data_IF_092052815730
#
_entry.id   IF_092052815730
#
_cell.length_a   1.000
_cell.length_b   1.000
_cell.length_c   1.000
_cell.angle_alpha   90.00
_cell.angle_beta   90.00
_cell.angle_gamma   90.00
#
_symmetry.space_group_name_H-M   'P 1'
#
loop_
_entity.id
_entity.type
_entity.pdbx_description
1 polymer ?
#
# COMPACT_ATOMS: atom_id res chain seq x y z
N UNK A 1 -8.91 58.50 -30.67
CA UNK A 1 -7.94 57.81 -30.04
C UNK A 1 -8.66 57.26 -28.99
N UNK A 2 -9.76 56.64 -28.81
CA UNK A 2 -10.22 55.79 -27.27
C UNK A 2 -9.47 54.62 -26.90
N UNK A 3 -8.86 54.65 -26.31
CA UNK A 3 -8.10 53.09 -25.70
C UNK A 3 -9.09 52.17 -24.95
N UNK A 4 -9.78 51.32 -25.30
CA UNK A 4 -10.57 50.30 -25.10
C UNK A 4 -9.55 49.66 -23.61
N UNK A 5 -9.34 49.84 -22.80
CA UNK A 5 -8.57 49.11 -21.69
C UNK A 5 -9.33 47.44 -21.20
N UNK A 6 -8.98 46.46 -21.95
CA UNK A 6 -9.78 44.94 -21.58
C UNK A 6 -8.97 44.58 -20.14
N UNK A 7 -9.71 44.66 -18.95
CA UNK A 7 -10.04 44.04 -17.58
C UNK A 7 -10.07 42.78 -17.48
N UNK A 8 -8.61 42.20 -17.59
CA UNK A 8 -8.36 40.87 -17.22
C UNK A 8 -8.78 40.37 -15.79
N UNK A 9 -9.52 39.37 -15.29
CA UNK A 9 -9.88 39.42 -13.90
C UNK A 9 -8.80 38.06 -13.43
N UNK A 10 -7.95 38.52 -12.66
CA UNK A 10 -7.04 37.67 -11.78
C UNK A 10 -7.61 37.05 -10.94
N UNK A 11 -7.73 35.64 -11.33
CA UNK A 11 -8.67 34.69 -10.43
C UNK A 11 -7.23 34.09 -9.47
N UNK A 12 -7.25 34.41 -8.57
CA UNK A 12 -6.36 33.42 -7.95
C UNK A 12 -6.62 32.26 -7.37
N UNK A 13 -6.11 31.04 -8.23
CA UNK A 13 -6.34 29.78 -7.37
C UNK A 13 -5.44 29.68 -6.20
N UNK A 14 -5.99 29.09 -5.24
CA UNK A 14 -5.72 28.98 -3.77
C UNK A 14 -5.39 27.57 -4.35
N UNK A 15 -3.97 27.16 -3.61
CA UNK A 15 -3.39 25.94 -4.02
C UNK A 15 -3.74 25.56 -2.58
N UNK A 16 -4.31 24.96 -2.16
CA UNK A 16 -4.26 24.13 -0.65
C UNK A 16 -3.76 22.86 -1.18
N UNK A 17 -2.21 23.13 0.13
CA UNK A 17 -1.30 22.14 0.07
C UNK A 17 -1.84 21.11 1.27
N UNK A 18 -2.37 20.06 1.03
CA UNK A 18 -2.78 19.04 1.96
C UNK A 18 -1.44 18.81 2.66
N UNK A 19 -1.74 19.24 4.46
CA UNK A 19 -0.61 19.15 5.52
C UNK A 19 -0.60 17.67 5.45
N UNK A 20 0.18 17.22 5.75
CA UNK A 20 0.50 16.11 6.10
C UNK A 20 -0.09 15.99 7.61
N UNK A 21 -0.84 14.70 8.35
CA UNK A 21 -1.51 14.98 9.51
C UNK A 21 -0.45 14.64 9.94
N UNK A 22 -0.37 15.01 11.62
CA UNK A 22 0.78 14.63 12.58
C UNK A 22 0.44 13.25 13.23
N UNK A 23 1.19 12.70 13.91
CA UNK A 23 0.97 11.56 14.40
C UNK A 23 1.17 11.96 16.28
N UNK A 24 0.01 11.01 16.98
CA UNK A 24 -0.15 10.99 18.27
C UNK A 24 0.36 9.54 18.64
N UNK A 25 1.24 8.98 19.32
CA UNK A 25 1.96 7.70 19.76
C UNK A 25 1.24 8.47 21.50
N UNK A 26 0.35 6.78 22.01
CA UNK A 26 0.33 6.89 23.26
C UNK A 26 1.22 6.56 24.02
N UNK A 27 1.48 6.75 25.06
CA UNK A 27 2.54 6.04 25.76
C UNK A 27 1.72 5.34 27.49
N UNK A 28 0.90 5.63 27.59
CA UNK A 28 -0.28 4.99 28.48
C UNK A 28 -1.90 4.78 27.64
N UNK A 29 -2.67 3.80 28.83
CA UNK A 29 -4.35 3.65 28.35
C UNK A 29 -4.84 4.40 29.08
N UNK A 30 -5.13 5.44 28.00
CA UNK A 30 -6.10 6.66 28.44
C UNK A 30 -7.36 6.79 27.80
N UNK A 31 -8.43 7.33 28.22
CA UNK A 31 -9.90 7.59 27.64
C UNK A 31 -9.65 8.72 26.20
N UNK A 32 -10.70 7.89 25.19
CA UNK A 32 -10.90 8.14 24.41
C UNK A 32 -12.06 9.28 24.25
N UNK A 33 -12.31 10.68 24.79
CA UNK A 33 -13.44 10.96 24.93
C UNK A 33 -14.02 11.31 23.63
N UNK A 34 -15.29 11.61 23.17
CA UNK A 34 -16.60 12.12 22.38
C UNK A 34 -16.28 13.61 22.40
N UNK A 35 -16.03 13.72 23.89
CA UNK A 35 -16.37 15.16 24.36
C UNK A 35 -15.29 16.02 25.16
N UNK A 36 -14.44 16.23 25.19
CA UNK A 36 -13.16 16.77 26.11
C UNK A 36 -13.97 17.68 27.13
N UNK A 37 -15.03 18.43 26.80
CA UNK A 37 -15.68 19.39 27.94
C UNK A 37 -16.47 18.53 28.85
N UNK A 38 -17.13 17.50 28.38
CA UNK A 38 -18.04 16.88 29.19
C UNK A 38 -17.85 15.19 29.61
N UNK A 39 -16.48 14.74 28.94
CA UNK A 39 -15.52 13.79 29.30
C UNK A 39 -16.58 12.49 28.95
N UNK A 40 -17.49 12.66 28.17
CA UNK A 40 -18.64 11.61 27.54
C UNK A 40 -17.42 10.41 26.73
N UNK A 41 -17.41 9.27 27.15
CA UNK A 41 -16.31 8.18 26.92
C UNK A 41 -17.85 7.29 26.16
N UNK A 42 -18.61 7.13 24.88
CA UNK A 42 -19.15 5.98 24.69
C UNK A 42 -18.45 5.06 24.07
N UNK A 43 -19.19 3.65 24.26
CA UNK A 43 -18.03 2.33 24.29
C UNK A 43 -16.74 2.33 24.90
N UNK A 44 -16.40 3.23 26.24
CA UNK A 44 -15.33 2.93 27.43
C UNK A 44 -13.75 2.75 26.02
N UNK A 45 -13.86 3.13 24.99
CA UNK A 45 -12.41 3.22 24.48
C UNK A 45 -11.25 4.09 24.89
N UNK A 46 -10.62 3.74 24.95
CA UNK A 46 -8.97 3.68 25.28
C UNK A 46 -7.97 3.75 24.11
N UNK A 47 -7.18 4.43 24.47
CA UNK A 47 -5.99 4.78 23.80
C UNK A 47 -4.90 3.35 24.33
N UNK A 48 -4.19 2.94 23.21
CA UNK A 48 -3.13 1.94 24.01
C UNK A 48 -1.72 1.85 23.40
N UNK A 49 -1.00 1.54 24.59
CA UNK A 49 0.62 2.26 24.75
C UNK A 49 1.69 1.83 23.53
N UNK A 50 2.05 2.83 22.90
CA UNK A 50 2.76 2.29 21.63
C UNK A 50 1.68 2.64 20.71
N UNK A 51 0.63 2.68 20.66
CA UNK A 51 -0.18 2.65 19.26
C UNK A 51 -0.30 4.47 19.02
N UNK A 52 -0.57 4.34 17.06
CA UNK A 52 -0.19 5.69 16.52
C UNK A 52 -1.45 5.79 16.27
N UNK A 53 -1.68 7.24 16.24
CA UNK A 53 -2.77 7.74 15.82
C UNK A 53 -3.19 8.79 15.17
N UNK A 54 -3.64 9.23 14.00
CA UNK A 54 -3.66 10.26 13.50
C UNK A 54 -4.67 11.65 14.44
N UNK A 55 -3.61 12.34 14.21
CA UNK A 55 -3.91 14.00 14.88
C UNK A 55 -4.83 14.62 13.55
N UNK A 56 -6.23 14.76 14.29
CA UNK A 56 -7.12 15.39 13.35
C UNK A 56 -7.30 17.03 14.31
N UNK A 57 -6.65 17.55 15.46
CA UNK A 57 -6.74 18.83 15.81
C UNK A 57 -5.70 18.34 17.06
N UNK A 58 -5.14 19.44 17.47
CA UNK A 58 -4.07 20.05 18.76
C UNK A 58 -4.49 21.00 19.30
N UNK A 59 -4.71 20.92 20.69
CA UNK A 59 -5.44 22.47 21.50
C UNK A 59 -4.40 22.63 22.60
N UNK A 60 -3.82 23.80 22.88
CA UNK A 60 -2.79 24.10 24.13
C UNK A 60 -1.51 24.43 23.60
N UNK A 61 -0.66 24.37 24.10
CA UNK A 61 0.60 24.20 23.68
C UNK A 61 1.19 23.10 22.58
N UNK A 62 1.56 23.43 21.36
CA UNK A 62 2.05 22.38 20.84
C UNK A 62 3.19 21.49 20.87
N UNK A 63 3.75 22.09 21.93
CA UNK A 63 5.30 21.43 22.09
C UNK A 63 4.57 20.07 23.45
N UNK A 64 3.40 20.86 24.62
CA UNK A 64 2.80 20.16 25.26
C UNK A 64 1.44 20.10 25.44
N UNK A 65 0.45 19.70 24.39
CA UNK A 65 -0.73 19.68 24.35
C UNK A 65 -1.51 19.53 25.87
N UNK A 66 -2.52 20.27 25.87
CA UNK A 66 -3.75 19.71 27.11
C UNK A 66 -4.47 18.99 26.05
N UNK A 67 -5.16 19.20 24.76
CA UNK A 67 -5.93 17.71 24.00
C UNK A 67 -5.49 17.94 22.84
N UNK A 68 -5.78 16.31 22.77
CA UNK A 68 -4.88 15.86 20.86
C UNK A 68 -6.65 15.32 20.65
N UNK A 69 -7.32 15.97 19.43
CA UNK A 69 -8.24 15.13 18.47
C UNK A 69 -7.69 13.96 17.89
N UNK A 70 -7.88 12.63 17.80
CA UNK A 70 -7.45 11.36 17.12
C UNK A 70 -8.60 10.57 16.30
N UNK A 71 -8.00 10.42 14.88
CA UNK A 71 -8.61 9.31 14.38
C UNK A 71 -8.80 7.98 15.09
N UNK A 72 -9.96 7.30 15.28
CA UNK A 72 -9.55 6.17 15.96
C UNK A 72 -10.96 5.07 15.13
N UNK A 73 -10.98 3.74 15.55
CA UNK A 73 -11.53 3.04 15.08
C UNK A 73 -13.20 2.46 15.51
N UNK A 74 -13.31 3.78 16.47
CA UNK A 74 -14.96 4.05 17.28
C UNK A 74 -15.99 3.93 16.24
N UNK A 75 -16.90 2.69 16.05
CA UNK A 75 -17.51 2.65 15.50
C UNK A 75 -18.59 3.71 14.76
N UNK A 76 -18.64 5.05 16.32
CA UNK A 76 -19.61 6.11 16.20
C UNK A 76 -18.64 6.93 17.14
N UNK A 77 -18.71 7.85 16.11
CA UNK A 77 -17.79 9.33 16.81
C UNK A 77 -16.55 8.86 16.51
N UNK A 78 -15.82 8.45 15.71
CA UNK A 78 -14.32 7.71 15.26
C UNK A 78 -13.45 9.06 15.72
N UNK A 79 -13.87 10.27 15.65
CA UNK A 79 -12.77 11.56 15.97
C UNK A 79 -12.81 11.44 17.81
N UNK A 80 -12.02 11.14 18.41
CA UNK A 80 -11.92 11.12 19.54
C UNK A 80 -10.72 12.01 20.48
N UNK A 81 -10.99 13.08 21.46
CA UNK A 81 -10.21 13.30 22.38
C UNK A 81 -9.24 12.48 23.05
N UNK A 82 -7.98 12.69 23.35
CA UNK A 82 -6.97 12.35 24.60
C UNK A 82 -6.64 13.37 24.86
N UNK A 83 -6.41 12.99 26.34
CA UNK A 83 -5.56 14.36 27.11
C UNK A 83 -4.11 14.01 26.60
N UNK A 84 -2.99 15.96 26.37
CA UNK A 84 -2.23 15.54 25.43
C UNK A 84 -1.08 14.81 26.35
N UNK A 85 -1.16 14.85 27.43
CA UNK A 85 -0.08 13.88 28.30
C UNK A 85 -0.11 12.43 28.34
N UNK A 86 -1.11 11.77 27.51
CA UNK A 86 -1.28 10.48 27.30
C UNK A 86 -0.48 10.11 26.02
N UNK A 87 0.44 10.95 25.60
CA UNK A 87 1.85 10.42 24.60
C UNK A 87 2.23 11.77 24.09
N UNK A 88 2.72 11.39 22.72
CA UNK A 88 3.97 12.30 22.24
C UNK A 88 3.23 12.78 20.67
N UNK A 89 3.01 13.64 20.47
CA UNK A 89 2.79 14.17 18.94
C UNK A 89 4.35 13.74 18.07
N UNK A 90 4.35 12.92 17.94
CA UNK A 90 5.57 12.52 16.76
C UNK A 90 4.67 14.00 15.22
N UNK A 91 4.88 14.91 15.33
CA UNK A 91 4.98 15.84 13.82
C UNK A 91 6.08 14.44 13.07
N UNK A 92 5.25 14.13 11.96
CA UNK A 92 5.84 13.88 11.03
C UNK A 92 7.13 15.34 10.59
N UNK A 93 8.24 14.87 10.47
CA UNK A 93 8.87 16.12 10.99
C UNK A 93 8.82 17.26 9.40
N UNK A 94 9.38 18.06 9.45
CA UNK A 94 9.15 18.65 8.44
C UNK A 94 10.51 18.18 8.10
N UNK A 95 10.68 16.94 7.36
CA UNK A 95 11.33 16.96 5.99
C UNK A 95 11.07 17.99 5.31
N UNK A 96 11.65 19.29 5.53
CA UNK A 96 11.67 19.91 4.43
C UNK A 96 12.04 18.81 3.14
N UNK A 97 11.00 18.89 1.96
CA UNK A 97 11.02 17.55 1.17
C UNK A 97 12.25 18.14 0.04
N UNK A 98 13.43 17.21 0.38
CA UNK A 98 14.42 17.38 0.03
C UNK A 98 14.72 17.05 -1.41
N UNK A 99 13.87 17.00 -1.72
CA UNK A 99 13.79 16.17 -3.05
C UNK A 99 14.08 14.97 -3.51
N UNK A 100 14.54 14.17 -2.05
CA UNK A 100 15.33 12.74 -2.29
C UNK A 100 14.06 12.00 -2.27
N UNK A 101 14.47 10.74 -2.78
CA UNK A 101 13.69 9.53 -3.57
C UNK A 101 14.38 8.24 -2.58
N UNK A 102 15.30 8.31 -1.86
CA UNK A 102 15.99 7.34 -1.31
C UNK A 102 16.18 7.50 0.22
N UNK A 103 15.31 8.14 0.69
CA UNK A 103 15.29 8.21 2.42
C UNK A 103 14.01 7.20 2.66
N UNK A 104 14.41 6.55 3.75
CA UNK A 104 13.22 5.24 4.67
C UNK A 104 12.43 6.97 5.21
N UNK A 105 11.36 5.94 5.33
CA UNK A 105 9.77 6.43 6.10
C UNK A 105 9.38 7.75 5.75
N UNK A 106 9.91 8.26 4.22
CA UNK A 106 9.12 9.27 3.89
C UNK A 106 8.08 9.13 2.40
N UNK A 107 8.00 7.40 2.22
CA UNK A 107 6.45 7.65 1.56
C UNK A 107 4.88 8.36 2.31
N UNK A 108 4.34 8.53 1.03
CA UNK A 108 2.85 8.86 1.52
C UNK A 108 1.66 8.10 0.85
N UNK A 109 2.49 6.97 0.55
CA UNK A 109 1.80 5.57 0.26
C UNK A 109 2.46 4.08 -0.02
N UNK A 110 1.67 3.35 -0.59
CA UNK A 110 1.96 2.08 -0.77
C UNK A 110 1.09 0.98 -2.35
N UNK A 111 1.79 0.35 -2.90
CA UNK A 111 1.66 0.05 -4.00
C UNK A 111 2.07 -1.50 -3.89
N UNK A 112 0.53 -2.37 -3.46
CA UNK A 112 1.04 -4.26 -3.60
C UNK A 112 0.67 -4.01 -4.83
N UNK A 113 2.17 -4.38 -5.94
CA UNK A 113 2.10 -5.89 -6.87
C UNK A 113 1.90 -6.42 -7.10
N UNK A 114 0.82 -7.03 -7.62
CA UNK A 114 0.75 -8.77 -7.83
C UNK A 114 0.65 -8.92 -9.15
N UNK A 115 1.22 -10.35 -9.25
CA UNK A 115 1.48 -10.80 -11.09
C UNK A 115 0.47 -11.75 -10.88
N UNK A 116 -0.44 -12.00 -12.38
CA UNK A 116 -1.05 -13.06 -12.62
C UNK A 116 0.23 -14.10 -13.64
N UNK A 117 0.46 -15.30 -12.75
CA UNK A 117 1.49 -16.17 -12.60
C UNK A 117 1.60 -16.65 -14.08
N UNK A 118 0.81 -17.06 -14.81
CA UNK A 118 0.10 -17.57 -16.38
C UNK A 118 0.77 -16.80 -16.91
N UNK A 119 0.12 -15.52 -16.84
CA UNK A 119 0.59 -14.27 -18.25
C UNK A 119 2.48 -13.94 -18.06
N UNK A 120 2.89 -13.67 -16.72
CA UNK A 120 4.35 -13.92 -16.24
C UNK A 120 5.17 -14.80 -16.69
N UNK A 121 4.63 -15.80 -16.73
CA UNK A 121 5.54 -17.61 -17.10
C UNK A 121 5.59 -17.57 -19.11
N UNK A 122 4.29 -17.16 -19.60
CA UNK A 122 3.91 -17.29 -20.65
C UNK A 122 5.00 -16.22 -21.65
N UNK A 123 5.35 -14.70 -20.83
CA UNK A 123 5.78 -13.76 -21.43
C UNK A 123 7.14 -13.16 -21.06
N UNK A 124 7.33 -14.16 -19.90
CA UNK A 124 8.89 -13.72 -19.80
C UNK A 124 9.75 -14.78 -18.42
N UNK A 125 8.49 -16.24 -18.61
CA UNK A 125 9.20 -17.05 -17.64
C UNK A 125 10.02 -17.87 -18.59
N UNK A 126 10.64 -17.51 -19.71
CA UNK A 126 11.95 -18.16 -20.32
C UNK A 126 13.09 -18.28 -19.29
N UNK A 127 13.45 -19.43 -18.95
CA UNK A 127 14.83 -19.43 -18.13
C UNK A 127 14.72 -19.05 -16.23
N UNK A 128 13.63 -18.89 -16.74
CA UNK A 128 12.91 -18.96 -14.82
C UNK A 128 12.69 -20.34 -14.33
N UNK A 129 13.67 -20.41 -12.86
CA UNK A 129 12.94 -21.71 -12.16
C UNK A 129 11.70 -22.15 -11.93
N UNK A 130 11.13 -21.00 -11.40
CA UNK A 130 9.79 -21.05 -11.00
C UNK A 130 8.71 -21.29 -11.99
N UNK A 131 8.37 -20.65 -13.14
CA UNK A 131 8.11 -21.21 -13.87
C UNK A 131 7.98 -22.63 -14.65
N UNK A 132 9.19 -22.77 -15.13
CA UNK A 132 9.58 -24.38 -15.27
C UNK A 132 9.26 -25.45 -14.26
N UNK A 133 9.14 -25.19 -13.08
CA UNK A 133 8.48 -26.02 -11.73
C UNK A 133 6.91 -25.92 -11.93
N UNK A 134 6.17 -25.01 -11.86
CA UNK A 134 4.96 -24.71 -11.89
C UNK A 134 4.81 -25.70 -13.16
N UNK A 135 5.19 -25.12 -14.12
CA UNK A 135 4.27 -26.13 -15.73
C UNK A 135 4.49 -27.44 -15.39
N UNK A 136 5.50 -28.05 -14.50
CA UNK A 136 4.97 -29.31 -13.71
C UNK A 136 4.44 -29.86 -13.15
N UNK A 137 3.26 -28.59 -12.78
CA UNK A 137 2.24 -29.06 -11.77
C UNK A 137 1.16 -28.32 -11.93
N UNK A 138 0.32 -28.83 -12.74
CA UNK A 138 -0.86 -27.61 -13.64
C UNK A 138 -1.76 -27.28 -12.74
N UNK A 139 -1.82 -28.27 -11.99
CA UNK A 139 -3.07 -28.25 -10.79
C UNK A 139 -2.56 -27.14 -9.42
N UNK A 140 -1.25 -26.66 -9.63
CA UNK A 140 -0.75 -26.05 -8.15
C UNK A 140 -1.57 -24.37 -7.87
N UNK A 141 -1.88 -24.05 -6.83
CA UNK A 141 -3.10 -23.09 -6.74
C UNK A 141 -2.67 -22.17 -7.17
N UNK A 142 -1.20 -21.61 -7.20
CA UNK A 142 -0.30 -20.22 -7.64
C UNK A 142 -0.92 -20.13 -9.37
N UNK A 143 -1.47 -20.86 -9.86
CA UNK A 143 -2.05 -20.46 -11.67
C UNK A 143 -3.39 -20.06 -11.44
N UNK A 144 -3.84 -20.33 -10.23
CA UNK A 144 -5.70 -19.71 -9.77
C UNK A 144 -5.75 -18.34 -8.92
N UNK A 145 -4.09 -18.06 -8.32
CA UNK A 145 -4.20 -16.78 -7.20
C UNK A 145 -3.33 -15.82 -8.57
N UNK A 146 -3.44 -14.50 -7.52
CA UNK A 146 -2.23 -13.39 -8.12
C UNK A 146 -0.86 -13.44 -7.05
N UNK A 147 0.14 -13.82 -7.56
CA UNK A 147 1.42 -13.80 -7.08
C UNK A 147 1.74 -12.55 -6.31
N UNK A 148 2.62 -12.73 -5.16
CA UNK A 148 3.15 -11.61 -4.90
C UNK A 148 4.54 -11.09 -5.65
N UNK A 149 4.23 -9.59 -6.58
CA UNK A 149 5.85 -8.91 -7.31
C UNK A 149 6.20 -8.19 -6.07
N UNK A 150 5.63 -7.33 -5.60
CA UNK A 150 6.07 -6.37 -4.27
C UNK A 150 5.13 -5.76 -3.45
N UNK A 151 5.43 -4.89 -2.28
CA UNK A 151 5.24 -4.11 -1.75
C UNK A 151 6.00 -2.93 -1.69
N UNK A 152 5.39 -1.88 -2.16
CA UNK A 152 6.33 -1.02 -2.45
C UNK A 152 5.98 0.67 -1.95
N UNK A 153 6.58 0.48 -1.00
CA UNK A 153 6.61 2.50 -0.41
C UNK A 153 6.48 3.35 -1.35
N UNK A 154 5.82 3.98 -1.64
CA UNK A 154 5.72 5.11 -2.78
C UNK A 154 5.81 6.68 -2.11
N UNK A 155 6.59 7.34 -3.00
CA UNK A 155 6.23 9.17 -2.35
C UNK A 155 5.80 9.39 -4.09
N UNK A 156 4.72 9.96 -4.01
CA UNK A 156 4.21 11.21 -5.27
C UNK A 156 4.94 12.22 -6.11
N UNK A 157 5.86 12.64 -5.29
CA UNK A 157 6.87 13.95 -5.50
C UNK A 157 8.10 12.61 -6.57
N UNK A 158 8.32 11.50 -5.92
CA UNK A 158 9.64 11.09 -6.75
C UNK A 158 9.00 10.36 -7.91
N UNK A 159 7.57 9.95 -8.23
CA UNK A 159 7.11 9.07 -9.33
C UNK A 159 7.79 7.51 -9.17
N UNK A 160 8.20 7.02 -9.83
CA UNK A 160 8.91 5.75 -9.89
C UNK A 160 10.39 5.46 -9.00
N UNK A 161 11.28 6.53 -8.91
CA UNK A 161 12.47 6.99 -8.30
C UNK A 161 12.74 6.53 -6.80
N UNK A 162 11.29 6.48 -6.35
CA UNK A 162 11.30 6.36 -4.95
C UNK A 162 11.99 4.38 -4.58
N UNK A 163 13.12 4.81 -3.75
CA UNK A 163 13.55 3.31 -3.54
C UNK A 163 15.05 3.67 -2.89
N UNK A 164 16.48 2.35 -2.65
CA UNK A 164 16.95 2.85 -2.65
C UNK A 164 17.53 2.62 -1.23
N UNK A 165 16.68 2.68 -0.15
CA UNK A 165 16.98 3.49 0.98
C UNK A 165 18.03 3.16 2.25
N UNK A 166 18.15 1.64 2.06
CA UNK A 166 18.85 0.82 2.67
C UNK A 166 20.65 1.70 2.05
N UNK A 167 20.94 0.65 2.94
CA UNK A 167 22.57 0.08 2.55
C UNK A 167 23.25 0.45 1.03
N UNK A 168 21.91 -0.29 0.15
CA UNK A 168 21.74 -0.42 -1.55
C UNK A 168 21.69 0.79 -2.18
N UNK A 169 22.41 1.72 -2.80
CA UNK A 169 21.77 2.88 -3.05
C UNK A 169 21.88 2.79 -4.98
N UNK A 170 21.85 1.70 -5.37
CA UNK A 170 22.07 1.11 -6.71
C UNK A 170 21.66 0.16 -7.75
N UNK A 171 20.92 -0.09 -8.60
CA UNK A 171 20.31 -1.56 -9.39
C UNK A 171 21.67 -2.17 -9.49
N UNK A 172 21.41 -3.41 -9.18
CA UNK A 172 22.11 -4.80 -9.12
C UNK A 172 22.38 -5.20 -10.73
N UNK A 173 23.01 -6.10 -11.19
CA UNK A 173 23.06 -6.50 -12.60
C UNK A 173 22.09 -7.56 -12.58
N UNK A 174 21.54 -8.64 -11.60
CA UNK A 174 20.58 -9.59 -11.79
C UNK A 174 19.82 -9.58 -9.94
N UNK A 175 18.82 -10.13 -9.78
CA UNK A 175 18.28 -10.58 -8.35
C UNK A 175 19.09 -11.23 -7.40
N UNK A 176 19.80 -12.11 -7.65
CA UNK A 176 20.66 -12.81 -6.58
C UNK A 176 22.60 -11.53 -6.46
N UNK A 177 22.45 -10.87 -7.16
CA UNK A 177 23.75 -9.85 -7.12
C UNK A 177 23.30 -8.95 -5.99
N UNK A 178 22.20 -8.70 -5.39
CA UNK A 178 21.88 -8.12 -4.18
C UNK A 178 22.30 -9.27 -3.14
N UNK A 179 22.57 -8.06 -2.22
CA UNK A 179 22.63 -8.75 -0.71
C UNK A 179 22.01 -9.71 -0.43
N UNK A 180 22.24 -10.46 0.34
CA UNK A 180 21.30 -11.20 1.15
C UNK A 180 20.85 -10.71 2.11
N UNK A 181 19.35 -11.38 2.63
CA UNK A 181 18.52 -10.90 3.51
C UNK A 181 18.18 -12.02 4.45
N UNK A 182 18.41 -11.44 5.51
CA UNK A 182 18.10 -12.46 6.92
C UNK A 182 16.89 -12.46 6.94
N UNK A 183 15.68 -13.60 6.46
CA UNK A 183 14.73 -13.57 7.04
C UNK A 183 14.18 -15.03 8.18
N UNK A 184 13.37 -14.98 9.24
CA UNK A 184 13.28 -15.67 9.71
C UNK A 184 12.37 -16.75 9.41
N UNK A 185 11.98 -17.50 9.96
CA UNK A 185 11.12 -19.33 9.69
C UNK A 185 9.54 -18.68 8.68
N UNK A 186 9.24 -17.69 9.61
CA UNK A 186 7.68 -17.64 9.29
C UNK A 186 7.80 -16.59 8.16
N UNK A 187 8.53 -15.50 8.11
CA UNK A 187 8.70 -14.66 6.78
C UNK A 187 9.02 -15.41 5.60
N UNK A 188 9.43 -16.47 5.83
CA UNK A 188 10.18 -17.73 4.19
C UNK A 188 9.04 -18.27 3.91
N UNK A 189 8.42 -18.75 5.10
CA UNK A 189 6.89 -19.86 4.38
C UNK A 189 6.19 -18.94 3.97
N UNK A 190 5.65 -17.47 4.90
CA UNK A 190 4.47 -17.13 4.38
C UNK A 190 4.93 -16.18 2.43
N UNK A 191 6.40 -16.32 2.48
CA UNK A 191 6.77 -15.48 1.21
C UNK A 191 6.24 -16.89 0.13
N UNK A 192 7.26 -17.78 0.52
CA UNK A 192 7.42 -18.61 -0.49
C UNK A 192 5.92 -19.42 -0.88
N UNK A 193 4.88 -19.00 -0.01
CA UNK A 193 3.64 -19.12 -0.70
C UNK A 193 3.21 -18.66 -1.12
N UNK A 194 3.19 -17.32 -1.73
CA UNK A 194 3.17 -16.58 -2.40
C UNK A 194 3.61 -15.95 -3.46
N UNK A 195 5.01 -16.09 -3.37
CA UNK A 195 5.78 -15.54 -4.07
C UNK A 195 6.61 -16.55 -4.74
N UNK A 196 6.53 -17.26 -6.36
CA UNK A 196 6.91 -18.59 -6.56
C UNK A 196 8.63 -18.29 -6.72
N UNK A 197 8.98 -17.05 -7.01
CA UNK A 197 10.70 -16.43 -7.38
C UNK A 197 11.69 -16.91 -5.74
N UNK A 198 10.54 -16.59 -4.93
CA UNK A 198 10.89 -16.77 -3.27
C UNK A 198 11.45 -18.79 -3.30
N UNK A 199 10.42 -19.10 -3.59
CA UNK A 199 10.41 -20.96 -3.06
C UNK A 199 11.32 -21.28 -4.46
N UNK A 200 11.44 -20.98 -5.50
CA UNK A 200 12.09 -21.60 -6.38
C UNK A 200 13.72 -20.66 -6.47
N UNK A 201 14.19 -19.67 -5.22
CA UNK A 201 15.10 -19.00 -5.39
C UNK A 201 15.77 -18.42 -6.44
N UNK A 202 15.01 -17.43 -7.21
CA UNK A 202 15.35 -16.30 -8.15
C UNK A 202 15.33 -15.29 -7.86
N UNK A 203 15.65 -15.01 -6.42
CA UNK A 203 15.78 -13.67 -5.72
C UNK A 203 15.24 -12.63 -6.02
N UNK A 204 14.35 -12.67 -6.31
CA UNK A 204 13.17 -11.85 -6.51
C UNK A 204 13.13 -10.94 -5.32
N UNK A 205 13.05 -11.44 -4.05
CA UNK A 205 12.76 -11.33 -2.78
C UNK A 205 13.95 -9.99 -2.41
N UNK A 206 14.90 -10.35 -2.92
CA UNK A 206 16.51 -9.34 -2.50
C UNK A 206 16.13 -7.80 -3.24
N UNK A 207 16.00 -8.25 -4.76
CA UNK A 207 15.31 -6.81 -5.05
C UNK A 207 14.40 -5.78 -4.85
N UNK A 208 13.31 -6.71 -4.39
CA UNK A 208 12.23 -6.19 -3.62
C UNK A 208 12.52 -5.50 -2.06
N UNK A 209 13.47 -5.80 -1.73
CA UNK A 209 13.98 -5.61 -0.44
C UNK A 209 14.45 -4.46 -0.47
N UNK A 210 15.95 -4.18 -1.01
CA UNK A 210 16.92 -3.45 -0.96
C UNK A 210 16.10 -2.67 -2.12
N UNK A 211 15.95 -2.66 -3.16
CA UNK A 211 14.88 -1.66 -3.83
C UNK A 211 13.39 -0.53 -3.27
N UNK A 212 12.90 -1.31 -2.73
CA UNK A 212 11.75 -0.88 -1.82
C UNK A 212 11.03 -1.37 -1.03
N UNK A 213 11.66 -2.51 -0.42
CA UNK A 213 11.12 -2.49 1.26
C UNK A 213 12.25 -2.03 2.14
N UNK A 214 13.13 -1.32 2.31
CA UNK A 214 14.47 -0.45 2.07
C UNK A 214 14.04 0.84 2.96
N UNK A 215 13.10 1.25 1.92
CA UNK A 215 12.59 2.69 2.22
C UNK A 215 11.38 2.55 3.29
N UNK A 216 10.88 1.85 4.22
CA UNK A 216 10.40 1.68 5.20
C UNK A 216 10.96 1.28 6.35
N UNK A 217 10.13 1.19 7.65
CA UNK A 217 11.05 1.59 9.22
C UNK A 217 10.49 -0.47 9.47
N UNK A 218 9.62 -1.27 9.24
CA UNK A 218 9.63 -2.27 9.34
C UNK A 218 11.19 -3.63 8.77
N UNK A 219 11.79 -4.30 9.54
CA UNK A 219 12.56 -5.35 9.32
C UNK A 219 12.22 -5.88 8.50
N UNK A 220 13.01 -6.54 7.52
CA UNK A 220 13.00 -7.25 6.76
C UNK A 220 12.09 -8.60 6.74
N UNK A 221 11.35 -9.34 7.76
CA UNK A 221 10.73 -10.57 8.06
C UNK A 221 9.39 -9.71 8.00
N UNK A 222 9.31 -8.88 8.83
CA UNK A 222 7.86 -8.12 9.24
C UNK A 222 7.03 -7.58 7.98
N UNK A 223 7.91 -6.58 7.20
CA UNK A 223 7.63 -6.57 5.90
C UNK A 223 7.24 -7.68 4.81
N UNK A 224 7.55 -8.48 4.86
CA UNK A 224 7.51 -9.85 4.07
C UNK A 224 6.07 -10.33 4.79
N UNK A 225 6.24 -10.24 5.81
CA UNK A 225 5.01 -11.51 6.61
C UNK A 225 3.93 -10.43 6.35
N UNK A 226 3.44 -8.94 6.09
CA UNK A 226 2.85 -8.22 5.91
C UNK A 226 2.48 -8.56 4.26
N UNK A 227 3.13 -8.15 3.13
CA UNK A 227 3.29 -8.18 2.25
C UNK A 227 2.47 -9.57 1.36
N UNK A 228 2.96 -10.52 2.02
CA UNK A 228 2.68 -11.99 2.08
C UNK A 228 1.06 -11.74 2.89
N UNK A 229 0.39 -11.19 3.60
CA UNK A 229 -0.65 -11.42 4.41
C UNK A 229 -1.59 -10.51 3.11
N UNK A 230 -0.93 -9.06 3.09
CA UNK A 230 -1.86 -8.39 2.13
C UNK A 230 -2.31 -9.42 1.01
N UNK A 231 -1.17 -10.12 0.06
CA UNK A 231 -1.17 -10.79 -1.31
C UNK A 231 -2.79 -12.13 -1.02
N UNK A 232 -2.76 -12.27 0.46
CA UNK A 232 -3.85 -13.45 0.63
C UNK A 232 -5.02 -12.76 0.95
N UNK A 233 -4.91 -11.90 1.49
CA UNK A 233 -6.42 -11.11 1.10
C UNK A 233 -6.81 -10.24 0.05
N UNK A 234 -6.08 -10.17 -0.89
CA UNK A 234 -6.69 -9.84 -2.09
C UNK A 234 -7.19 -10.50 -3.15
N UNK A 235 -6.29 -12.06 -2.85
CA UNK A 235 -7.02 -13.51 -3.46
C UNK A 235 -8.14 -14.20 -2.94
N UNK A 236 -8.86 -13.41 -1.74
CA UNK A 236 -9.88 -13.54 -1.30
C UNK A 236 -11.52 -12.84 -1.52
N UNK A 237 -10.55 -12.08 -2.10
CA UNK A 237 -11.54 -11.05 -2.55
C UNK A 237 -12.74 -11.04 -4.02
N UNK A 238 -13.77 -11.07 -4.32
CA UNK A 238 -14.58 -11.09 -5.30
C UNK A 238 -13.40 -10.68 -6.58
N UNK A 239 -13.51 -10.05 -6.82
CA UNK A 239 -12.50 -9.44 -7.76
C UNK A 239 -11.48 -10.71 -8.51
N UNK A 240 -10.31 -11.05 -7.32
CA UNK A 240 -9.37 -12.31 -7.58
C UNK A 240 -10.02 -13.51 -7.75
N UNK A 241 -11.33 -13.80 -6.97
CA UNK A 241 -12.44 -15.16 -7.64
C UNK A 241 -12.58 -15.19 -8.74
N UNK A 242 -13.23 -14.02 -9.35
CA UNK A 242 -13.35 -13.55 -10.67
C UNK A 242 -12.61 -14.14 -11.65
N UNK A 243 -11.55 -13.33 -11.67
CA UNK A 243 -10.22 -13.85 -12.33
C UNK A 243 -9.43 -15.16 -12.22
N UNK A 244 -9.43 -16.13 -10.90
CA UNK A 244 -9.39 -17.27 -11.43
C UNK A 244 -10.38 -18.12 -12.37
N UNK A 245 -11.74 -17.67 -12.01
CA UNK A 245 -12.94 -18.56 -12.45
C UNK A 245 -12.74 -17.88 -14.23
N UNK A 246 -11.99 -16.82 -14.79
CA UNK A 246 -12.44 -16.86 -15.95
C UNK A 246 -10.70 -17.16 -16.63
N UNK A 247 -9.64 -17.85 -15.83
CA UNK A 247 -8.74 -18.55 -16.74
C UNK A 247 -8.82 -18.97 -17.98
N UNK A 248 -8.02 -18.71 -19.05
CA UNK A 248 -8.36 -19.10 -20.15
C UNK A 248 -9.36 -18.34 -21.06
N UNK A 249 -10.09 -17.29 -20.47
CA UNK A 249 -11.15 -16.61 -21.18
C UNK A 249 -11.16 -14.89 -20.70
N UNK A 250 -11.84 -14.14 -21.71
CA UNK A 250 -11.63 -12.39 -21.67
C UNK A 250 -12.80 -12.05 -20.56
N UNK A 251 -11.96 -10.96 -20.37
CA UNK A 251 -12.19 -10.12 -19.25
C UNK A 251 -12.44 -9.07 -19.31
N UNK A 252 -12.97 -8.13 -18.56
CA UNK A 252 -13.15 -6.74 -18.32
C UNK A 252 -12.94 -5.59 -17.51
N UNK A 253 -12.04 -4.81 -17.52
CA UNK A 253 -11.28 -3.54 -16.59
C UNK A 253 -12.71 -3.42 -15.94
N UNK A 254 -13.42 -2.84 -16.46
CA UNK A 254 -15.16 -2.26 -15.91
C UNK A 254 -15.56 -3.34 -15.01
N UNK A 255 -15.67 -4.61 -15.42
CA UNK A 255 -16.75 -5.86 -14.45
C UNK A 255 -15.42 -5.92 -13.19
N UNK A 256 -14.09 -5.93 -13.40
CA UNK A 256 -13.08 -6.43 -12.40
C UNK A 256 -13.11 -5.35 -11.15
N UNK A 257 -13.42 -4.63 -12.01
CA UNK A 257 -13.16 -2.89 -10.83
C UNK A 257 -14.40 -2.37 -10.02
N UNK A 258 -15.68 -3.08 -10.63
CA UNK A 258 -17.32 -3.03 -10.11
C UNK A 258 -17.17 -3.96 -8.64
N UNK A 259 -16.55 -5.41 -9.49
CA UNK A 259 -16.63 -6.52 -8.09
C UNK A 259 -15.69 -5.77 -6.75
N UNK A 260 -14.30 -4.72 -7.11
CA UNK A 260 -13.86 -4.28 -5.81
C UNK A 260 -13.98 -2.95 -5.67
N UNK A 261 -15.02 -2.57 -6.24
CA UNK A 261 -16.09 -1.05 -5.91
C UNK A 261 -17.08 -1.30 -4.74
N UNK A 262 -17.64 -2.78 -5.12
CA UNK A 262 -19.16 -3.07 -4.58
C UNK A 262 -18.15 -3.71 -2.62
N UNK A 263 -17.25 -4.43 -3.15
CA UNK A 263 -16.60 -5.29 -1.69
C UNK A 263 -15.74 -4.10 -0.77
N UNK A 264 -15.21 -3.23 -1.56
CA UNK A 264 -13.92 -2.07 -0.85
C UNK A 264 -14.68 -0.72 -0.27
N UNK A 265 -15.54 -0.26 -1.46
CA UNK A 265 -16.38 0.75 -1.15
C UNK A 265 -16.12 1.46 -2.45
N UNK A 266 -17.05 3.08 -2.49
CA UNK A 266 -17.58 3.68 -3.82
C UNK A 266 -15.85 4.30 -4.03
N UNK A 267 -14.68 4.37 -3.34
CA UNK A 267 -13.53 5.20 -3.45
C UNK A 267 -12.55 4.04 -3.98
N UNK A 268 -12.68 3.14 -3.48
CA UNK A 268 -11.30 2.05 -4.04
C UNK A 268 -11.27 1.73 -5.35
N UNK A 269 -12.59 1.54 -6.25
CA UNK A 269 -12.45 1.41 -7.42
C UNK A 269 -11.57 2.32 -8.03
N UNK A 270 -11.12 3.16 -7.65
CA UNK A 270 -9.40 3.97 -8.30
C UNK A 270 -8.14 3.73 -7.64
N UNK A 271 -8.09 2.82 -6.71
CA UNK A 271 -7.43 2.68 -6.31
C UNK A 271 -6.60 0.56 -6.83
N UNK A 272 -6.95 0.57 -7.44
CA UNK A 272 -7.08 -0.68 -7.80
C UNK A 272 -6.68 -0.47 -9.74
N UNK A 273 -5.36 -1.20 -10.27
CA UNK A 273 -5.23 -0.69 -11.79
C UNK A 273 -4.42 -2.36 -11.94
N UNK A 274 -5.37 -2.66 -13.77
CA UNK A 274 -4.85 -3.74 -14.49
C UNK A 274 -3.91 -3.82 -15.39
N UNK A 275 -2.61 -4.39 -15.36
CA UNK A 275 -1.69 -4.32 -16.29
C UNK A 275 -1.84 -5.68 -16.51
N UNK A 276 -1.17 -5.06 -18.88
CA UNK A 276 -1.93 -6.14 -19.86
C UNK A 276 0.11 -5.70 -20.34
N UNK A 277 0.01 -7.01 -20.95
CA UNK A 277 1.41 -6.90 -22.31
C UNK A 277 0.82 -7.92 -23.16
N UNK A 278 1.11 -7.65 -24.50
CA UNK A 278 0.43 -8.54 -25.75
C UNK A 278 -1.31 -8.77 -24.78
N UNK A 279 -2.43 -7.90 -24.61
CA UNK A 279 -3.51 -8.29 -24.26
C UNK A 279 -3.63 -9.60 -23.19
N UNK A 280 -2.45 -9.89 -22.34
CA UNK A 280 -2.90 -10.87 -21.58
C UNK A 280 -2.75 -10.18 -20.08
N UNK A 281 -3.61 -10.21 -18.94
CA UNK A 281 -3.20 -9.74 -18.00
C UNK A 281 -1.93 -9.89 -17.08
N UNK A 282 -0.70 -9.28 -16.98
CA UNK A 282 0.46 -9.38 -16.16
C UNK A 282 0.46 -9.58 -14.81
N UNK A 283 -0.36 -8.22 -14.36
CA UNK A 283 -0.41 -7.43 -13.10
C UNK A 283 -1.51 -7.22 -12.32
N UNK A 284 -1.62 -6.89 -11.43
CA UNK A 284 -3.20 -6.42 -10.76
C UNK A 284 -2.01 -5.40 -9.70
N UNK A 285 -2.54 -3.83 -9.76
CA UNK A 285 -1.67 -3.29 -8.62
C UNK A 285 -3.09 -2.53 -7.61
N UNK A 286 -2.92 -2.42 -6.17
CA UNK A 286 -3.84 -1.86 -5.68
C UNK A 286 -2.56 -0.91 -4.75
N UNK A 287 -3.32 0.44 -5.06
CA UNK A 287 -2.80 1.85 -3.99
C UNK A 287 -3.46 1.97 -2.51
N UNK A 288 -2.02 1.95 -1.77
CA UNK A 288 -2.63 1.60 0.08
C UNK A 288 -2.23 3.11 0.57
N UNK A 289 -2.62 3.39 2.02
CA UNK A 289 -2.11 4.65 2.73
C UNK A 289 -0.78 3.94 2.65
N UNK A 290 -0.32 5.67 3.19
CA UNK A 290 1.31 5.98 3.70
C UNK A 290 1.68 4.75 5.02
N UNK A 291 0.81 4.77 6.09
CA UNK A 291 0.72 3.54 6.93
C UNK A 291 -0.34 2.08 6.52
N UNK A 292 0.30 0.55 6.83
CA UNK A 292 -0.28 -0.23 6.99
C UNK A 292 -0.01 -0.60 8.30
N UNK A 293 -1.82 -1.20 8.89
CA UNK A 293 -1.68 -1.45 10.42
C UNK A 293 -2.32 -2.92 10.30
N UNK A 294 -1.74 -3.89 10.20
CA UNK A 294 -1.83 -5.08 10.02
C UNK A 294 -3.12 -6.02 11.16
N UNK A 295 -3.64 -4.67 12.03
CA UNK A 295 -4.95 -5.41 12.90
C UNK A 295 -5.76 -4.67 11.94
N UNK A 296 -5.72 -3.81 10.89
CA UNK A 296 -6.73 -3.32 10.20
C UNK A 296 -7.22 -4.28 9.06
N UNK A 297 -8.83 -4.25 8.98
CA UNK A 297 -9.42 -4.90 7.45
C UNK A 297 -8.96 -4.36 6.51
N UNK A 298 -8.40 -5.19 5.33
CA UNK A 298 -7.78 -4.33 3.77
C UNK A 298 -8.97 -3.48 3.69
N UNK A 299 -10.58 -3.84 3.64
CA UNK A 299 -11.62 -2.67 3.37
C UNK A 299 -11.31 -1.21 3.67
N UNK A 300 -10.63 -1.14 5.39
CA UNK A 300 -10.31 -0.03 5.77
C UNK A 300 -9.48 0.53 5.47
N UNK A 301 -8.36 -0.14 4.75
CA UNK A 301 -7.22 0.70 4.33
C UNK A 301 -7.60 0.50 3.03
N UNK A 302 -8.61 0.01 2.06
CA UNK A 302 -8.89 0.47 1.18
C UNK A 302 -9.43 1.50 1.30
N UNK A 303 -9.96 2.28 2.42
CA UNK A 303 -10.69 3.38 2.33
C UNK A 303 -9.97 4.66 2.60
N UNK A 304 -8.94 4.32 3.18
CA UNK A 304 -8.35 5.46 3.28
C UNK A 304 -7.26 6.14 2.18
N UNK A 305 -7.01 7.39 2.12
CA UNK A 305 -6.18 8.05 0.84
C UNK A 305 -4.99 7.21 0.58
N UNK A 306 -5.07 7.41 -0.64
CA UNK A 306 -3.72 7.06 -2.00
C UNK A 306 -3.90 7.36 -2.91
N UNK A 307 -2.93 7.40 -4.21
CA UNK A 307 -3.04 7.70 -5.06
C UNK A 307 -3.91 6.95 -6.21
N UNK A 308 -4.65 7.69 -7.19
CA UNK A 308 -5.53 7.17 -8.27
C UNK A 308 -4.61 6.25 -9.42
N UNK A 309 -4.56 4.88 -9.34
CA UNK A 309 -4.06 4.13 -10.34
C UNK A 309 -4.66 4.47 -12.08
N UNK A 310 -3.73 4.04 -12.92
CA UNK A 310 -4.19 3.62 -14.03
C UNK A 310 -3.81 2.39 -14.67
N UNK A 311 -4.84 2.14 -15.53
CA UNK A 311 -4.56 0.68 -16.06
C UNK A 311 -3.76 1.11 -17.40
N UNK A 312 -3.23 -0.48 -17.43
CA UNK A 312 -2.15 -0.44 -19.03
C UNK A 312 -3.06 -1.33 -19.91
N UNK A 313 -3.80 -1.75 -19.36
CA UNK A 313 -4.69 -3.19 -19.95
C UNK A 313 -5.70 -2.20 -20.76
N UNK A 314 -6.20 -3.01 -22.31
CA UNK A 314 -7.06 -2.20 -23.17
C UNK A 314 -8.76 -2.84 -22.04
N UNK A 315 -9.91 -2.42 -22.38
CA UNK A 315 -10.95 -2.45 -21.99
C UNK A 315 -11.76 -3.86 -21.60
N UNK A 316 -10.59 -4.50 -22.49
CA UNK A 316 -11.19 -6.56 -22.47
C UNK A 316 -10.03 -6.75 -22.66
N UNK A 317 -9.18 -8.09 -21.93
CA UNK A 317 -7.94 -8.32 -21.95
C UNK A 317 -7.89 -9.66 -21.74
N UNK A 318 -7.34 -10.89 -22.04
CA UNK A 318 -7.34 -12.57 -21.40
C UNK A 318 -6.65 -12.70 -20.30
N UNK A 319 -7.57 -12.95 -19.30
CA UNK A 319 -6.38 -14.04 -18.40
C UNK A 319 -6.08 -15.35 -18.59
N UNK A 320 -4.73 -15.41 -18.19
CA UNK A 320 -3.80 -16.23 -19.19
C UNK A 320 -4.22 -17.41 -18.27
N UNK A 321 -4.14 -18.87 -19.22
CA UNK A 321 -4.28 -20.15 -18.26
C UNK A 321 -2.77 -20.63 -18.05
N UNK A 322 -2.52 -21.76 -17.43
CA UNK A 322 -1.48 -22.66 -17.33
C UNK A 322 -1.33 -23.06 -18.23
N UNK A 323 -0.17 -23.88 -18.67
CA UNK A 323 0.40 -24.02 -19.97
C UNK A 323 0.57 -23.47 -21.34
#
# INVERSE_FOLDING_TARGET
MSLLRRLIPLIALSLVASAKADTFVADQNCPLYQSKNKLTNPGEVMTVPGQHYSVLEVLGNPNRPDWVRLETAALTSPARWVNGRCGKIEQQGTSADSGRCDVAGEQDSHILALSWQGAFCELYGKGKRECHALEGNPDDARWQALTLHGLWPNKASCGTDYGFCGSVHQKARGFCNYPAIALNKEAETALAGVMPSAEFSTCLDRHQWWKHGSCQTMDASDYFIEAARLTRLVNESRMAKALAQSSGKMQTTANLRKLFTEEFGKHSGKRVSFHCSRGLLTEVRLSLPDRLDSSIEIKHLMARSGPDLRDSCPASFLVDKPG
#
